data_IF_891713162889
#
_entry.id   IF_891713162889
#
_cell.length_a   1.000
_cell.length_b   1.000
_cell.length_c   1.000
_cell.angle_alpha   90.00
_cell.angle_beta   90.00
_cell.angle_gamma   90.00
#
_symmetry.space_group_name_H-M   'P 1'
#
loop_
_entity.id
_entity.type
_entity.pdbx_description
1 polymer ?
#
# COMPACT_ATOMS: atom_id res chain seq x y z
N UNK A 1 -12.37 14.82 -1.14
CA UNK A 1 -11.05 14.87 -2.38
C UNK A 1 -11.66 13.30 -3.20
N UNK A 2 -11.25 11.96 -2.97
CA UNK A 2 -11.87 10.99 -3.51
C UNK A 2 -12.71 10.92 -4.69
N UNK A 3 -14.02 11.21 -3.71
CA UNK A 3 -15.56 11.06 -4.60
C UNK A 3 -15.37 12.54 -5.63
N UNK A 4 -14.55 13.04 -5.47
CA UNK A 4 -14.41 14.40 -6.51
C UNK A 4 -13.56 13.98 -7.83
N UNK A 5 -12.58 13.20 -7.34
CA UNK A 5 -11.69 12.90 -8.56
C UNK A 5 -11.85 11.40 -9.04
N UNK A 6 -13.50 10.75 -8.65
CA UNK A 6 -13.45 9.20 -8.98
C UNK A 6 -13.32 9.23 -10.69
N UNK A 7 -13.69 9.48 -11.92
CA UNK A 7 -13.54 8.77 -12.94
C UNK A 7 -11.83 9.57 -13.08
N UNK A 8 -11.30 10.60 -13.10
CA UNK A 8 -9.78 10.66 -12.97
C UNK A 8 -8.71 9.94 -12.06
N UNK A 9 -9.61 9.55 -11.30
CA UNK A 9 -8.56 8.36 -10.44
C UNK A 9 -8.33 6.77 -10.74
N UNK A 10 -9.50 6.48 -11.32
CA UNK A 10 -9.76 5.35 -12.61
C UNK A 10 -8.50 5.58 -13.58
N UNK A 11 -8.66 6.58 -14.34
CA UNK A 11 -7.84 6.93 -15.38
C UNK A 11 -6.20 6.81 -15.74
N UNK A 12 -5.94 7.63 -14.14
CA UNK A 12 -4.57 7.31 -13.84
C UNK A 12 -3.95 6.15 -13.78
N UNK A 13 -4.77 5.03 -13.40
CA UNK A 13 -4.38 3.59 -13.45
C UNK A 13 -3.83 3.03 -13.98
N UNK A 14 -5.23 3.26 -15.61
CA UNK A 14 -5.72 2.75 -16.85
C UNK A 14 -4.60 3.12 -17.29
N UNK A 15 -4.07 4.32 -17.70
CA UNK A 15 -3.17 5.04 -18.13
C UNK A 15 -1.50 4.69 -18.26
N UNK A 16 -1.80 3.69 -16.78
CA UNK A 16 -0.43 3.08 -16.16
C UNK A 16 0.90 4.30 -15.87
N UNK A 17 0.13 5.42 -14.94
CA UNK A 17 1.20 6.86 -14.82
C UNK A 17 1.52 6.28 -12.98
N UNK A 18 2.92 6.10 -13.32
CA UNK A 18 3.52 5.88 -11.95
C UNK A 18 3.39 7.65 -11.15
N UNK A 19 2.48 7.02 -10.15
CA UNK A 19 2.35 8.57 -8.94
C UNK A 19 1.86 7.89 -7.89
N UNK A 20 2.47 9.08 -6.68
CA UNK A 20 2.14 8.33 -5.19
C UNK A 20 0.93 9.77 -4.72
N UNK A 21 0.14 8.84 -4.05
CA UNK A 21 -1.18 9.85 -3.44
C UNK A 21 -0.77 9.23 -1.96
N UNK A 22 -0.42 10.56 -0.80
CA UNK A 22 -0.77 10.30 0.19
C UNK A 22 -2.63 10.64 0.58
N UNK A 23 -2.96 9.78 1.15
CA UNK A 23 -4.09 10.25 1.44
C UNK A 23 -4.69 9.61 3.30
N UNK A 24 -4.96 10.85 4.10
CA UNK A 24 -5.37 10.57 5.32
C UNK A 24 -7.56 10.20 5.06
N UNK A 25 -7.03 8.94 5.31
CA UNK A 25 -8.30 8.18 5.31
C UNK A 25 -9.32 8.54 6.05
N UNK A 26 -10.57 8.56 5.74
CA UNK A 26 -12.17 9.22 6.48
C UNK A 26 -13.39 8.35 6.28
N UNK A 27 -14.38 8.83 6.95
CA UNK A 27 -15.46 8.35 6.33
C UNK A 27 -15.88 9.54 4.94
N UNK A 28 -16.74 9.23 4.39
CA UNK A 28 -17.42 10.00 3.82
C UNK A 28 -18.57 10.86 3.43
N UNK A 29 -19.66 10.14 4.45
CA UNK A 29 -21.07 10.54 4.20
C UNK A 29 -21.52 10.65 6.05
N UNK A 30 -22.17 11.75 6.20
CA UNK A 30 -23.66 11.42 7.27
C UNK A 30 -24.31 10.45 7.58
N UNK A 31 -24.30 9.77 8.69
CA UNK A 31 -23.17 10.27 9.63
C UNK A 31 -22.04 9.78 9.55
N UNK A 32 -21.10 10.79 9.95
CA UNK A 32 -19.50 10.69 9.69
C UNK A 32 -18.61 11.10 10.52
N UNK A 33 -17.47 10.51 10.50
CA UNK A 33 -16.29 10.77 11.62
C UNK A 33 -15.10 11.10 10.79
N UNK A 34 -14.58 12.29 11.59
CA UNK A 34 -13.26 12.35 11.08
C UNK A 34 -12.15 11.63 11.89
N UNK A 35 -12.17 11.05 12.59
CA UNK A 35 -11.57 10.00 13.41
C UNK A 35 -11.29 8.66 13.29
N UNK A 36 -10.42 8.59 12.37
CA UNK A 36 -10.24 6.87 11.19
C UNK A 36 -11.30 7.03 10.41
N UNK A 37 -11.27 5.83 9.98
CA UNK A 37 -12.51 5.48 8.81
C UNK A 37 -11.73 5.18 7.58
N UNK A 38 -12.10 4.12 6.91
CA UNK A 38 -10.88 4.36 5.21
C UNK A 38 -11.87 3.82 4.59
N UNK A 39 -13.57 4.20 4.18
CA UNK A 39 -14.72 4.08 3.44
C UNK A 39 -13.95 4.27 2.28
N UNK A 40 -13.59 5.69 2.42
CA UNK A 40 -13.26 6.56 0.97
C UNK A 40 -12.35 5.55 0.19
N UNK A 41 -10.88 5.68 0.83
CA UNK A 41 -10.06 4.48 0.35
C UNK A 41 -10.08 3.17 -0.06
N UNK A 42 -10.87 2.70 0.84
CA UNK A 42 -11.71 1.24 0.38
C UNK A 42 -12.82 1.16 -0.86
N UNK A 43 -13.39 2.15 -0.53
CA UNK A 43 -14.29 2.84 -2.03
C UNK A 43 -13.63 2.65 -3.19
N UNK A 44 -12.23 3.10 -3.56
CA UNK A 44 -11.95 2.84 -4.93
C UNK A 44 -10.69 2.02 -4.63
N UNK A 45 -10.93 1.41 -3.96
CA UNK A 45 -9.83 -0.27 -4.16
C UNK A 45 -9.92 -1.07 -5.14
N UNK A 46 -10.69 -0.43 -6.37
CA UNK A 46 -11.31 -1.62 -7.34
C UNK A 46 -10.87 -0.95 -8.64
N UNK A 47 -10.21 0.32 -8.40
CA UNK A 47 -9.94 1.69 -9.62
C UNK A 47 -8.40 1.17 -10.00
N UNK A 48 -7.89 0.09 -9.79
CA UNK A 48 -6.83 -0.58 -10.41
C UNK A 48 -5.37 0.20 -9.38
N UNK A 49 -5.16 1.20 -8.41
CA UNK A 49 -3.96 1.74 -7.71
C UNK A 49 -3.90 0.35 -6.88
N UNK A 50 -2.37 0.47 -6.55
CA UNK A 50 -1.94 -0.45 -5.18
C UNK A 50 -2.59 0.80 -4.01
N UNK A 51 -2.51 -0.19 -2.57
CA UNK A 51 -3.15 0.29 -1.58
C UNK A 51 -2.08 0.10 -0.38
N UNK A 52 -1.45 0.56 -0.20
CA UNK A 52 -0.85 0.53 1.57
C UNK A 52 -1.40 1.29 2.29
N UNK A 53 -1.58 1.14 3.57
CA UNK A 53 -2.14 1.66 5.03
C UNK A 53 -0.98 1.70 6.20
N UNK A 54 -0.69 2.33 6.65
CA UNK A 54 0.64 2.85 7.29
C UNK A 54 0.19 2.81 9.00
N UNK A 55 1.25 2.46 9.64
CA UNK A 55 0.67 2.06 11.35
C UNK A 55 0.97 3.54 11.66
N UNK A 56 1.93 4.38 11.51
CA UNK A 56 2.76 5.49 12.27
C UNK A 56 2.97 6.04 11.10
N UNK A 57 3.64 7.35 11.50
CA UNK A 57 4.23 8.66 10.58
C UNK A 57 5.16 8.42 10.37
N UNK A 58 6.18 7.70 10.72
CA UNK A 58 7.33 6.88 9.85
C UNK A 58 7.26 6.20 8.84
N UNK A 59 6.33 5.16 9.00
CA UNK A 59 6.13 4.33 7.98
C UNK A 59 4.87 4.95 6.99
N UNK A 60 4.39 6.33 7.46
CA UNK A 60 4.01 7.17 6.07
C UNK A 60 4.93 7.56 5.48
N UNK A 61 5.90 8.40 6.07
CA UNK A 61 7.34 9.05 5.07
C UNK A 61 7.74 7.73 4.52
N UNK A 62 8.22 6.70 4.62
CA UNK A 62 8.98 5.26 4.46
C UNK A 62 8.08 5.08 3.29
N UNK A 63 6.86 4.50 3.34
CA UNK A 63 5.85 4.22 2.18
C UNK A 63 5.89 5.38 1.10
N UNK A 64 5.90 6.49 1.14
CA UNK A 64 5.58 7.18 0.16
C UNK A 64 7.24 7.08 -0.69
N UNK A 65 8.59 7.07 -0.15
CA UNK A 65 9.73 6.93 -0.80
C UNK A 65 9.62 5.36 -1.26
N UNK A 66 8.92 4.40 -0.41
CA UNK A 66 9.10 2.89 -1.29
C UNK A 66 8.05 3.21 -2.73
N UNK A 67 6.70 3.72 -2.59
CA UNK A 67 6.07 4.11 -3.11
C UNK A 67 6.31 4.48 -4.65
N UNK A 68 6.95 5.26 -4.61
CA UNK A 68 7.54 6.21 -6.08
C UNK A 68 8.72 4.90 -6.72
N UNK A 69 9.52 3.90 -6.08
CA UNK A 69 10.05 3.13 -6.68
C UNK A 69 9.36 1.99 -6.86
N UNK A 70 8.14 1.59 -6.62
CA UNK A 70 7.05 0.34 -6.78
C UNK A 70 6.46 0.99 -7.71
N UNK A 71 6.11 2.21 -8.19
CA UNK A 71 5.26 2.82 -8.95
C UNK A 71 5.94 3.11 -10.59
N UNK A 72 6.97 3.37 -10.29
CA UNK A 72 8.23 3.32 -11.12
C UNK A 72 8.75 1.94 -12.02
N UNK A 73 8.22 1.06 -11.06
CA UNK A 73 8.94 0.10 -11.21
C UNK A 73 8.40 -0.34 -12.79
N UNK A 74 9.23 -1.45 -13.83
CA UNK A 74 9.24 -1.70 -15.01
C UNK A 74 7.73 -2.55 -15.25
N UNK A 75 7.66 -4.02 -14.53
CA UNK A 75 7.04 -4.49 -14.55
C UNK A 75 5.39 -4.42 -13.89
N UNK A 76 5.91 -3.29 -13.07
CA UNK A 76 4.37 -2.27 -12.18
C UNK A 76 3.52 -1.31 -13.01
N UNK A 77 4.89 -0.09 -13.28
CA UNK A 77 4.12 1.03 -13.82
C UNK A 77 2.54 1.60 -13.30
N UNK A 78 2.13 1.35 -11.85
CA UNK A 78 1.11 1.58 -11.35
C UNK A 78 1.02 2.50 -10.25
N UNK A 79 -0.17 3.30 -10.09
CA UNK A 79 -0.51 4.88 -9.07
C UNK A 79 -0.07 3.97 -7.61
N UNK A 80 0.42 4.48 -6.94
CA UNK A 80 0.69 3.88 -5.26
C UNK A 80 -0.46 5.05 -4.29
N UNK A 81 -1.21 4.99 -3.70
CA UNK A 81 -1.86 4.93 -2.53
C UNK A 81 -1.43 4.70 -1.18
N UNK A 82 -0.51 5.78 -0.62
CA UNK A 82 -0.04 5.68 0.55
C UNK A 82 -1.30 5.99 1.63
N UNK A 83 -2.00 5.31 2.35
CA UNK A 83 -3.49 5.55 3.34
C UNK A 83 -3.04 5.25 4.58
N UNK A 84 -3.39 6.35 5.13
CA UNK A 84 -3.03 6.97 6.59
C UNK A 84 -4.35 7.11 7.45
N UNK A 85 -4.51 6.93 8.59
CA UNK A 85 -5.95 7.32 9.78
C UNK A 85 -6.41 8.81 9.41
N UNK A 86 -6.86 9.33 9.16
CA UNK A 86 -7.30 10.57 9.28
C UNK A 86 -7.27 11.31 10.62
N UNK A 87 -6.77 11.96 11.07
CA UNK A 87 -6.92 12.31 12.35
C UNK A 87 -6.04 11.92 13.70
N UNK A 88 -5.98 10.35 13.57
CA UNK A 88 -5.47 9.47 14.39
C UNK A 88 -3.63 9.79 14.18
N UNK A 89 -3.42 9.74 12.64
CA UNK A 89 -1.97 9.81 11.71
C UNK A 89 -1.98 11.40 11.54
N UNK A 90 -3.01 11.87 10.61
CA UNK A 90 -2.64 13.71 10.35
C UNK A 90 -2.53 14.38 11.10
N UNK A 91 -3.06 14.50 12.60
CA UNK A 91 -3.08 15.27 13.48
C UNK A 91 -2.27 15.56 14.87
N UNK A 92 -2.10 14.01 14.68
CA UNK A 92 -0.75 13.83 15.51
C UNK A 92 0.59 13.93 15.24
N UNK A 93 1.33 14.75 16.13
CA UNK A 93 2.26 15.02 15.86
C UNK A 93 3.74 13.98 16.93
N UNK A 94 4.31 13.00 16.11
CA UNK A 94 5.38 12.19 16.48
C UNK A 94 6.82 12.48 15.58
N UNK A 95 8.13 12.18 16.19
CA UNK A 95 9.14 12.01 15.86
C UNK A 95 9.51 11.24 14.37
N UNK A 96 10.20 11.87 13.61
CA UNK A 96 10.24 10.82 12.36
C UNK A 96 11.82 11.34 11.97
N UNK A 97 12.08 10.16 11.55
CA UNK A 97 13.62 10.45 11.01
C UNK A 97 13.51 10.48 9.29
N UNK A 98 13.82 12.11 9.08
CA UNK A 98 13.69 12.37 7.61
C UNK A 98 15.55 11.70 7.17
N UNK A 99 14.88 11.50 5.81
CA UNK A 99 16.70 10.61 5.03
C UNK A 99 17.05 11.49 4.73
N UNK A 100 18.57 11.34 4.35
CA UNK A 100 19.46 12.74 3.89
C UNK A 100 18.65 12.82 2.01
N UNK A 101 18.87 13.54 1.02
CA UNK A 101 18.68 13.19 -0.23
C UNK A 101 19.50 12.58 -1.00
N UNK A 102 20.68 12.50 -0.42
CA UNK A 102 21.69 11.39 -1.08
C UNK A 102 21.13 10.39 -0.42
N UNK A 103 20.58 9.60 0.28
CA UNK A 103 20.31 8.16 0.28
C UNK A 103 18.86 7.85 -0.39
N UNK A 104 18.09 8.93 -0.84
CA UNK A 104 16.89 9.46 -1.21
C UNK A 104 17.20 8.79 -2.61
N UNK A 105 18.23 9.35 -3.19
CA UNK A 105 18.65 9.52 -4.31
C UNK A 105 19.53 8.19 -4.78
N UNK A 106 19.97 7.31 -3.88
CA UNK A 106 20.46 5.99 -3.83
C UNK A 106 19.47 5.21 -4.09
N UNK A 107 18.96 5.57 -3.19
CA UNK A 107 17.61 4.70 -3.28
C UNK A 107 16.57 4.49 -4.57
N UNK A 108 15.87 5.63 -4.68
CA UNK A 108 15.32 6.00 -5.67
C UNK A 108 15.75 5.39 -7.20
N UNK A 109 17.06 6.56 -7.58
CA UNK A 109 17.67 6.44 -8.65
C UNK A 109 16.89 7.39 -9.80
N UNK A 110 17.49 7.40 -11.06
CA UNK A 110 17.00 8.41 -11.99
C UNK A 110 15.28 7.58 -12.52
N UNK A 111 14.27 8.41 -12.64
CA UNK A 111 13.14 7.90 -13.28
C UNK A 111 13.46 8.06 -14.66
N UNK A 112 13.46 7.45 -15.33
CA UNK A 112 13.00 7.70 -17.04
C UNK A 112 11.55 7.06 -17.40
N UNK A 113 11.22 7.92 -18.36
CA UNK A 113 9.64 7.37 -18.84
C UNK A 113 10.06 6.78 -19.69
N UNK A 114 9.79 5.59 -20.24
CA UNK A 114 9.50 4.95 -21.60
C UNK A 114 8.47 4.85 -22.62
N UNK A 115 7.21 4.38 -21.81
CA UNK A 115 6.08 4.19 -22.45
C UNK A 115 5.13 5.41 -22.81
N UNK A 116 5.12 6.15 -22.11
CA UNK A 116 4.12 7.48 -22.22
C UNK A 116 4.95 8.90 -22.48
N UNK A 117 5.40 9.00 -24.00
CA UNK A 117 6.44 10.40 -24.02
C UNK A 117 5.92 11.72 -25.02
N UNK A 118 5.99 12.88 -25.01
CA UNK A 118 5.70 13.77 -25.73
C UNK A 118 6.46 14.10 -26.38
N UNK A 119 6.87 13.03 -27.31
CA UNK A 119 7.88 13.03 -28.72
C UNK A 119 7.09 13.80 -29.68
N UNK A 120 7.53 14.69 -30.58
CA UNK A 120 6.71 15.08 -31.86
C UNK A 120 7.38 14.41 -32.92
N UNK A 121 7.90 13.68 -32.94
CA UNK A 121 9.13 12.98 -33.95
C UNK A 121 8.22 11.36 -33.57
N UNK A 122 7.74 10.92 -32.67
CA UNK A 122 7.30 10.03 -32.24
C UNK A 122 6.05 10.06 -31.65
N UNK A 123 4.99 10.67 -32.16
CA UNK A 123 3.67 10.45 -32.40
C UNK A 123 2.71 9.66 -31.69
N UNK A 124 1.98 9.68 -30.46
CA UNK A 124 1.57 8.17 -29.68
C UNK A 124 -0.27 8.43 -29.74
N UNK A 125 -1.44 7.85 -29.51
CA UNK A 125 -2.62 8.25 -28.90
C UNK A 125 -2.28 8.37 -27.58
N UNK A 126 -2.92 8.53 -26.38
CA UNK A 126 -2.87 8.56 -25.09
C UNK A 126 -4.51 8.83 -24.71
N UNK A 127 -4.34 7.83 -23.81
CA UNK A 127 -6.07 7.23 -23.69
C UNK A 127 -7.47 7.66 -24.83
N UNK A 128 -7.07 6.71 -26.00
CA UNK A 128 -7.83 6.61 -27.03
C UNK A 128 -9.13 5.72 -26.78
N UNK A 129 -10.14 6.07 -27.29
CA UNK A 129 -11.63 5.01 -27.13
C UNK A 129 -10.90 4.03 -28.27
N UNK A 130 -11.26 2.96 -27.90
CA UNK A 130 -10.89 1.65 -27.72
C UNK A 130 -11.98 0.55 -28.21
N UNK A 131 -11.78 -0.57 -29.03
CA UNK A 131 -12.67 -1.89 -28.94
C UNK A 131 -12.64 -2.36 -28.23
N UNK A 132 -13.84 -3.73 -28.04
CA UNK A 132 -13.96 -4.24 -26.42
C UNK A 132 -12.38 -5.41 -26.56
N UNK A 133 -12.32 -5.65 -27.85
CA UNK A 133 -10.92 -6.87 -27.94
C UNK A 133 -9.37 -5.82 -27.58
N UNK A 134 -9.55 -4.59 -27.52
CA UNK A 134 -8.49 -3.93 -27.52
C UNK A 134 -8.10 -3.42 -26.05
N UNK A 135 -9.31 -3.29 -25.74
CA UNK A 135 -9.79 -2.85 -23.88
C UNK A 135 -9.57 -3.86 -23.21
N UNK A 136 -9.82 -5.13 -24.08
CA UNK A 136 -9.46 -6.30 -23.13
C UNK A 136 -8.18 -6.94 -22.82
N UNK A 137 -7.16 -6.54 -23.78
CA UNK A 137 -5.74 -6.55 -23.76
C UNK A 137 -4.88 -5.72 -22.86
N UNK A 138 -5.36 -4.18 -23.03
CA UNK A 138 -5.43 -3.34 -21.73
C UNK A 138 -5.48 -3.66 -20.12
N UNK A 139 -6.56 -4.35 -20.13
CA UNK A 139 -7.14 -4.53 -18.68
C UNK A 139 -6.73 -6.17 -17.89
N UNK A 140 -6.09 -6.97 -19.30
CA UNK A 140 -5.10 -7.87 -18.89
C UNK A 140 -3.50 -7.62 -18.41
N UNK A 141 -3.28 -6.51 -19.06
CA UNK A 141 -1.95 -6.21 -18.81
C UNK A 141 -1.99 -5.18 -17.65
N UNK A 142 -2.98 -4.80 -17.09
CA UNK A 142 -3.08 -3.85 -16.02
C UNK A 142 -2.99 -4.85 -14.94
N UNK A 143 -3.84 -6.14 -14.91
CA UNK A 143 -4.20 -7.48 -14.00
C UNK A 143 -2.36 -7.35 -13.34
N UNK A 144 -1.98 -8.41 -14.75
CA UNK A 144 -0.75 -8.32 -14.81
C UNK A 144 0.18 -8.06 -13.73
N UNK A 145 0.34 -6.73 -14.23
CA UNK A 145 1.31 -5.71 -13.38
C UNK A 145 0.77 -5.10 -11.99
N UNK A 146 -0.48 -5.66 -11.43
CA UNK A 146 -0.85 -5.84 -10.31
C UNK A 146 -0.52 -6.97 -9.59
N UNK A 147 -0.58 -8.03 -10.20
CA UNK A 147 0.47 -9.05 -9.90
C UNK A 147 1.53 -9.41 -9.76
N UNK A 148 1.88 -9.01 -10.59
CA UNK A 148 3.85 -8.43 -10.43
C UNK A 148 4.48 -7.80 -9.35
N UNK A 149 3.31 -6.56 -8.94
CA UNK A 149 3.42 -5.86 -7.72
C UNK A 149 3.82 -6.58 -6.65
N UNK A 150 3.09 -7.46 -6.78
CA UNK A 150 3.64 -8.60 -4.81
C UNK A 150 4.70 -8.51 -4.68
N UNK A 151 5.53 -9.44 -5.82
CA UNK A 151 6.68 -9.42 -5.81
C UNK A 151 7.67 -8.18 -5.71
N UNK A 152 7.01 -7.32 -6.22
CA UNK A 152 8.04 -6.04 -6.29
C UNK A 152 8.12 -5.44 -4.97
N UNK A 153 6.92 -5.77 -4.55
CA UNK A 153 6.97 -4.68 -2.50
C UNK A 153 7.22 -5.52 -1.94
N UNK A 154 7.54 -7.12 -1.93
CA UNK A 154 8.83 -7.10 -1.58
C UNK A 154 10.40 -6.91 -1.43
N UNK A 155 10.60 -6.62 -3.05
CA UNK A 155 11.90 -6.19 -3.08
C UNK A 155 12.27 -5.51 -2.62
N UNK A 156 11.29 -3.85 -2.75
CA UNK A 156 11.47 -2.65 -2.67
C UNK A 156 11.70 -2.76 -0.71
N UNK A 157 11.11 -3.39 -0.07
CA UNK A 157 10.85 -3.64 1.21
C UNK A 157 12.86 -3.79 1.83
N UNK A 158 13.05 -4.91 1.21
CA UNK A 158 14.35 -5.81 1.47
C UNK A 158 15.80 -4.64 1.10
N UNK A 159 14.85 -3.98 -0.40
CA UNK A 159 16.11 -2.93 -0.41
C UNK A 159 16.02 -1.60 -0.01
N UNK A 160 14.80 -1.03 0.73
CA UNK A 160 14.82 0.07 1.49
C UNK A 160 15.19 -0.54 2.94
N UNK A 161 15.22 -1.49 3.22
CA UNK A 161 15.78 -2.05 4.66
C UNK A 161 17.68 -2.16 4.60
N UNK A 162 18.73 -2.29 3.12
CA UNK A 162 19.84 -2.31 3.27
C UNK A 162 20.17 -1.02 3.11
N UNK A 163 19.13 0.25 2.76
CA UNK A 163 19.54 1.60 2.58
C UNK A 163 19.55 2.39 4.16
N UNK A 164 17.72 2.48 4.60
CA UNK A 164 17.87 2.72 5.87
C UNK A 164 17.47 1.99 7.02
N UNK A 165 17.82 1.09 7.10
CA UNK A 165 17.95 0.40 8.03
C UNK A 165 16.56 -0.02 8.76
N UNK A 166 15.44 -0.17 8.13
CA UNK A 166 14.12 -0.18 8.52
C UNK A 166 13.18 -0.88 7.99
N UNK A 167 12.70 -2.19 8.03
CA UNK A 167 12.33 -3.06 7.04
C UNK A 167 10.51 -3.10 7.97
N UNK A 168 9.70 -3.69 7.13
CA UNK A 168 8.36 -3.24 7.08
C UNK A 168 7.33 -4.74 6.50
N UNK A 169 8.39 -6.01 6.59
CA UNK A 169 8.11 -7.30 6.12
C UNK A 169 6.84 -6.83 4.51
N UNK A 170 6.92 -6.23 3.70
CA UNK A 170 6.66 -6.35 2.34
C UNK A 170 5.40 -6.11 2.63
N UNK A 171 4.63 -7.26 2.05
CA UNK A 171 3.15 -6.85 1.83
C UNK A 171 2.11 -7.46 2.85
N UNK A 172 2.71 -7.45 4.16
CA UNK A 172 2.24 -8.30 5.41
C UNK A 172 3.18 -7.98 6.42
N UNK A 173 3.16 -7.94 7.49
CA UNK A 173 3.55 -8.04 8.62
C UNK A 173 3.39 -8.96 9.48
N UNK A 174 4.39 -9.29 10.75
CA UNK A 174 3.23 -10.21 12.02
C UNK A 174 4.10 -10.16 13.03
N UNK A 175 3.34 -9.89 14.12
CA UNK A 175 4.21 -9.63 15.28
C UNK A 175 3.94 -11.22 16.54
N UNK A 176 4.70 -11.49 17.13
CA UNK A 176 4.85 -12.86 17.83
C UNK A 176 3.87 -14.07 17.19
N UNK A 177 4.01 -14.27 16.30
CA UNK A 177 3.46 -15.07 15.14
C UNK A 177 3.51 -16.50 15.22
N UNK A 178 4.70 -16.92 15.70
CA UNK A 178 5.48 -18.12 15.64
C UNK A 178 4.94 -19.62 16.29
N UNK A 179 4.24 -19.10 17.30
CA UNK A 179 4.09 -20.06 18.69
C UNK A 179 2.77 -19.63 19.17
N UNK A 180 2.13 -18.77 17.93
CA UNK A 180 0.42 -17.72 17.98
C UNK A 180 -0.43 -19.46 17.73
N UNK A 181 -1.66 -19.24 18.82
CA UNK A 181 -2.48 -20.35 18.42
C UNK A 181 -3.75 -19.34 17.88
N UNK A 182 -3.81 -18.18 18.37
CA UNK A 182 -4.59 -17.03 18.19
C UNK A 182 -4.28 -16.14 17.36
N UNK A 183 -5.01 -15.50 16.16
CA UNK A 183 -4.19 -14.33 15.34
C UNK A 183 -5.13 -13.21 15.44
N UNK A 184 -4.87 -12.09 16.13
CA UNK A 184 -5.25 -10.45 15.70
C UNK A 184 -5.26 -10.47 13.86
N UNK A 185 -6.00 -9.91 13.36
CA UNK A 185 -5.55 -9.41 12.11
C UNK A 185 -5.95 -8.22 11.75
N UNK A 186 -5.17 -7.38 11.09
CA UNK A 186 -5.31 -5.65 11.40
C UNK A 186 -4.83 -5.41 10.40
N UNK A 187 -5.22 -3.56 9.79
CA UNK A 187 -4.94 -2.84 8.89
C UNK A 187 -4.49 -1.87 9.60
N UNK A 188 -3.46 -0.76 9.46
CA UNK A 188 -3.69 0.61 9.36
C UNK A 188 -3.17 1.13 11.25
N UNK A 189 -3.13 2.47 11.71
CA UNK A 189 -2.84 2.78 12.94
C UNK A 189 -3.22 1.65 14.04
N UNK A 190 -4.66 0.78 13.33
CA UNK A 190 -4.99 0.12 14.85
C UNK A 190 -4.21 -1.17 15.38
N UNK A 191 -2.98 -1.07 14.28
CA UNK A 191 -2.19 -2.17 14.36
C UNK A 191 -1.33 -1.89 15.65
N UNK A 192 -0.82 -0.77 15.90
CA UNK A 192 0.01 -0.19 17.00
C UNK A 192 -0.46 -0.86 18.29
N UNK A 193 -1.61 -0.07 18.60
CA UNK A 193 -2.66 -0.60 19.66
C UNK A 193 -2.86 -2.11 19.92
N UNK A 194 -2.99 -3.28 18.85
CA UNK A 194 -3.37 -4.43 18.70
C UNK A 194 -1.76 -5.08 19.20
N UNK A 195 -0.85 -4.53 18.82
CA UNK A 195 0.75 -5.12 19.32
C UNK A 195 0.48 -4.89 20.89
N UNK A 196 0.07 -3.98 21.43
CA UNK A 196 -0.19 -3.58 22.93
C UNK A 196 -0.73 -4.45 23.60
N UNK A 197 -2.27 -4.81 23.18
CA UNK A 197 -3.03 -5.51 23.06
C UNK A 197 -2.45 -7.24 23.45
N UNK A 198 -1.66 -7.76 22.09
CA UNK A 198 -0.61 -8.98 22.66
C UNK A 198 -0.34 -9.09 23.28
N UNK A 199 0.85 -8.16 23.79
CA UNK A 199 1.88 -7.86 24.39
C UNK A 199 0.66 -8.72 25.78
N UNK A 200 0.11 -8.06 26.38
CA UNK A 200 -0.49 -7.97 27.80
C UNK A 200 -1.26 -9.06 27.64
N UNK A 201 -1.94 -9.70 26.68
CA UNK A 201 -2.44 -10.85 26.45
C UNK A 201 -1.63 -12.57 26.91
N UNK A 202 -0.38 -11.94 26.04
CA UNK A 202 0.83 -12.87 26.28
C UNK A 202 1.23 -13.08 27.63
N UNK A 203 1.20 -11.72 28.72
CA UNK A 203 1.63 -11.89 29.85
C UNK A 203 0.97 -12.62 31.04
N UNK A 204 -0.51 -12.45 30.40
CA UNK A 204 -1.72 -13.64 30.80
C UNK A 204 -1.52 -15.35 30.40
N UNK A 205 -0.54 -15.53 29.94
CA UNK A 205 -0.42 -16.62 29.18
C UNK A 205 -1.27 -16.78 28.03
N UNK A 206 -1.27 -16.23 27.27
CA UNK A 206 -2.30 -16.58 25.77
C UNK A 206 -1.29 -16.63 24.56
N UNK A 207 -1.47 -17.79 23.89
CA UNK A 207 -0.53 -17.53 22.94
C UNK A 207 -1.39 -16.96 21.44
N UNK A 208 -1.20 -15.93 21.76
CA UNK A 208 -1.72 -14.97 20.54
C UNK A 208 -1.27 -14.14 20.04
N UNK A 209 -1.04 -14.03 18.44
CA UNK A 209 -0.26 -13.25 17.58
C UNK A 209 -1.41 -12.26 16.66
N UNK A 210 -0.62 -11.25 16.19
CA UNK A 210 -0.61 -10.74 15.61
C UNK A 210 -0.36 -10.83 13.78
N UNK A 211 -1.31 -10.32 12.50
CA UNK A 211 -1.31 -10.33 11.58
C UNK A 211 -1.49 -8.87 10.91
N UNK A 212 -0.55 -8.28 10.53
CA UNK A 212 -1.28 -6.90 9.95
C UNK A 212 -0.85 -7.17 8.05
N UNK A 213 -1.71 -6.75 7.47
CA UNK A 213 -2.30 -6.53 6.17
C UNK A 213 -1.71 -5.25 6.06
N UNK A 214 -0.72 -5.22 4.93
CA UNK A 214 0.07 -3.83 4.90
C UNK A 214 -0.67 -3.86 3.67
N UNK A 215 -1.00 -4.30 2.30
CA UNK A 215 -1.31 -4.03 1.44
C UNK A 215 -3.13 -4.10 1.04
N UNK A 216 -3.93 -3.28 0.35
CA UNK A 216 -5.27 -4.20 0.62
C UNK A 216 -5.12 -4.49 -1.31
N UNK A 217 -4.37 -3.77 -1.69
CA UNK A 217 -4.44 -3.59 -3.18
C UNK A 217 -2.80 -3.60 -3.43
N UNK A 218 -2.56 -4.77 -4.26
CA UNK A 218 -2.60 -6.05 -4.25
C UNK A 218 -2.93 -7.06 -3.47
N UNK A 219 -3.74 -7.56 -3.19
CA UNK A 219 -4.61 -8.20 -1.66
C UNK A 219 -3.71 -9.67 -1.89
N UNK A 220 -2.45 -9.45 -0.65
CA UNK A 220 -1.34 -11.12 -0.15
C UNK A 220 -1.99 -12.05 -0.05
N UNK A 221 -3.29 -12.82 -0.55
CA UNK A 221 -3.79 -13.38 -0.17
C UNK A 221 -3.22 -15.20 -0.16
N UNK A 222 -2.53 -15.28 -0.73
CA UNK A 222 -1.78 -16.33 -0.23
C UNK A 222 -0.72 -16.47 1.02
N UNK A 223 -0.07 -14.80 1.10
CA UNK A 223 0.95 -14.88 2.33
C UNK A 223 -0.12 -14.91 3.80
N UNK A 224 -1.58 -14.86 3.51
CA UNK A 224 -2.30 -14.44 4.73
C UNK A 224 -2.49 -15.85 5.00
N UNK A 225 -2.89 -16.51 3.82
CA UNK A 225 -3.45 -17.87 4.03
C UNK A 225 -2.14 -18.59 4.83
N UNK A 226 -1.05 -18.38 4.27
CA UNK A 226 0.03 -19.82 4.93
C UNK A 226 0.45 -18.75 5.92
N UNK A 227 0.08 -17.89 7.15
CA UNK A 227 0.49 -17.37 8.24
C UNK A 227 -0.54 -18.08 9.01
N UNK A 228 -1.56 -17.79 8.38
CA UNK A 228 -3.48 -18.47 9.23
C UNK A 228 -3.34 -19.82 9.59
N UNK A 229 -2.27 -20.36 8.12
CA UNK A 229 -2.56 -22.08 8.07
C UNK A 229 -1.99 -22.48 9.57
N UNK A 230 -2.77 -23.62 10.41
CA UNK A 230 -2.80 -24.10 11.43
C UNK A 230 -3.32 -23.36 12.50
N UNK A 231 -3.60 -22.22 12.17
CA UNK A 231 -3.75 -21.78 13.48
C UNK A 231 -5.57 -22.14 14.24
N UNK A 232 -5.73 -22.10 15.57
CA UNK A 232 -7.27 -22.52 16.02
C UNK A 232 -7.83 -21.55 15.62
N UNK A 233 -8.11 -19.91 15.94
CA UNK A 233 -8.65 -19.29 15.56
C UNK A 233 -7.86 -17.99 15.24
N UNK A 234 -9.01 -17.02 14.13
CA UNK A 234 -8.28 -15.47 14.39
C UNK A 234 -9.96 -14.81 14.05
N UNK A 235 -9.78 -13.31 14.17
CA UNK A 235 -10.60 -12.32 14.50
C UNK A 235 -9.87 -10.96 13.53
N UNK A 236 -10.95 -10.30 12.61
CA UNK A 236 -10.33 -9.04 11.68
C UNK A 236 -10.78 -7.87 12.61
#
# INVERSE_FOLDING_TARGET
GLALMFEPYFRMSTLRLPMVMAIATREMTSPETVWSGQQDAVTVRDAGWIQVFAENNQEILDMVIQGYKLAEHKAVLLPVNVCYDGFYLSHLTERVEIPSQELADEFLGSYSCNHVTLDPDKPMAVDPLTSSEILWRYRKSHLEAMQNALEVIDEVDIEFDKVFGRKYGGAIDTYKIDDAELVIVTMGATTGTARVAVDKARDMGYKIGLLKVRFLRPFPSQKIKEVLNGKKAYAV
#
